data_IF_063024895660
#
_entry.id   IF_063024895660
#
_cell.length_a   1.000
_cell.length_b   1.000
_cell.length_c   1.000
_cell.angle_alpha   90.00
_cell.angle_beta   90.00
_cell.angle_gamma   90.00
#
_symmetry.space_group_name_H-M   'P 1'
#
loop_
_entity.id
_entity.type
_entity.pdbx_description
1 polymer ?
#
# COMPACT_ATOMS: atom_id res chain seq x y z
N UNK A 1 -13.05 9.56 6.15
CA UNK A 1 -12.83 8.32 5.13
C UNK A 1 -11.89 7.05 5.86
N UNK A 2 -12.55 6.14 4.99
CA UNK A 2 -11.74 4.74 5.87
C UNK A 2 -11.34 4.11 4.40
N UNK A 3 -10.54 3.28 4.77
CA UNK A 3 -9.91 2.05 4.15
C UNK A 3 -10.59 1.18 4.12
N UNK A 4 -11.44 0.64 2.97
CA UNK A 4 -12.28 -0.47 2.72
C UNK A 4 -11.67 -1.78 2.17
N UNK A 5 -10.53 -1.58 1.52
CA UNK A 5 -10.04 -2.99 0.56
C UNK A 5 -8.78 -2.42 -0.33
N UNK A 6 -8.10 -3.12 -0.61
CA UNK A 6 -6.51 -2.78 -1.23
C UNK A 6 -6.78 -4.17 -2.24
N UNK A 7 -5.96 -3.73 -3.33
CA UNK A 7 -5.87 -4.90 -4.58
C UNK A 7 -5.18 -4.25 -5.20
N UNK A 8 -4.38 -5.68 -5.57
CA UNK A 8 -2.88 -5.49 -6.15
C UNK A 8 -3.48 -5.67 -7.71
N UNK A 9 -3.06 -5.44 -9.12
CA UNK A 9 -2.90 -5.33 -9.85
C UNK A 9 -2.13 -6.11 -10.43
N UNK A 10 -1.29 -7.53 -11.25
CA UNK A 10 -0.33 -7.66 -12.11
C UNK A 10 -0.69 -8.06 -13.46
N UNK A 11 0.21 -7.54 -14.53
CA UNK A 11 -0.64 -8.27 -16.07
C UNK A 11 1.09 -8.54 -16.42
N UNK A 12 0.34 -9.55 -17.32
CA UNK A 12 1.55 -10.43 -18.07
C UNK A 12 2.53 -9.51 -19.07
N UNK A 13 1.95 -8.54 -19.49
CA UNK A 13 2.89 -7.64 -20.83
C UNK A 13 3.80 -6.71 -19.68
N UNK A 14 3.68 -6.32 -18.35
CA UNK A 14 4.27 -6.53 -17.56
C UNK A 14 5.09 -6.70 -16.38
N UNK A 15 4.92 -7.85 -16.50
CA UNK A 15 5.78 -8.88 -14.96
C UNK A 15 6.82 -8.51 -14.10
N UNK A 16 7.16 -7.53 -14.34
CA UNK A 16 8.10 -6.96 -13.61
C UNK A 16 7.45 -5.86 -12.74
N UNK A 17 6.05 -5.62 -12.90
CA UNK A 17 4.93 -4.44 -12.38
C UNK A 17 3.66 -5.01 -11.43
N UNK A 18 3.80 -3.80 -10.17
CA UNK A 18 2.46 -4.35 -9.41
C UNK A 18 2.29 -2.97 -9.40
N UNK A 19 0.39 -2.63 -9.67
CA UNK A 19 -0.16 -1.79 -9.34
C UNK A 19 -1.14 -2.14 -7.82
N UNK A 20 -1.26 -1.12 -7.60
CA UNK A 20 -1.84 -1.09 -6.31
C UNK A 20 -3.43 -0.07 -6.14
N UNK A 21 -4.19 -0.27 -5.70
CA UNK A 21 -5.07 0.22 -5.61
C UNK A 21 -6.39 -0.03 -3.89
N UNK A 22 -6.12 1.20 -3.43
CA UNK A 22 -6.65 1.44 -2.10
C UNK A 22 -8.33 2.35 -2.50
N UNK A 23 -8.49 1.16 -2.18
CA UNK A 23 -10.73 1.79 -2.13
C UNK A 23 -10.73 2.11 -0.77
N UNK A 24 -12.10 3.21 -0.69
CA UNK A 24 -12.69 4.67 0.35
C UNK A 24 -13.94 3.63 0.38
N UNK A 25 -14.35 4.06 1.91
CA UNK A 25 -16.15 4.63 1.74
C UNK A 25 -16.83 5.40 0.95
N UNK A 26 -15.43 6.69 0.75
CA UNK A 26 -16.25 7.83 0.07
C UNK A 26 -15.86 7.43 -1.82
N UNK A 27 -15.68 6.37 -1.89
CA UNK A 27 -15.97 6.22 -3.48
C UNK A 27 -14.46 6.42 -3.72
N UNK A 28 -13.84 7.05 -3.48
CA UNK A 28 -12.66 7.62 -4.12
C UNK A 28 -11.07 6.50 -4.00
N UNK A 29 -10.74 6.12 -5.05
CA UNK A 29 -9.76 5.23 -5.06
C UNK A 29 -8.42 5.57 -5.72
N UNK A 30 -7.21 5.51 -4.77
CA UNK A 30 -6.35 5.86 -4.70
C UNK A 30 -4.93 4.48 -5.41
N UNK A 31 -4.17 5.10 -6.57
CA UNK A 31 -3.47 4.04 -7.57
C UNK A 31 -2.12 4.16 -6.65
N UNK A 32 -1.01 3.16 -6.87
CA UNK A 32 0.42 3.58 -6.32
C UNK A 32 0.95 2.40 -7.46
N UNK A 33 2.01 2.21 -7.55
CA UNK A 33 2.46 1.42 -8.39
C UNK A 33 4.01 0.85 -7.65
N UNK A 34 4.39 0.00 -8.53
CA UNK A 34 6.37 -0.60 -7.87
C UNK A 34 6.59 -1.89 -8.93
N UNK A 35 7.74 -2.16 -8.73
CA UNK A 35 8.04 -2.96 -9.86
C UNK A 35 9.16 -3.80 -8.78
N UNK A 36 9.62 -5.26 -9.00
CA UNK A 36 10.34 -5.86 -8.65
C UNK A 36 9.86 -7.09 -8.27
N UNK A 37 10.84 -8.51 -8.11
CA UNK A 37 10.09 -9.53 -7.30
C UNK A 37 8.00 -9.07 -7.02
N UNK A 38 7.07 -9.11 -7.97
CA UNK A 38 6.03 -8.76 -7.28
C UNK A 38 5.59 -9.42 -7.22
N UNK A 39 5.54 -10.88 -7.11
CA UNK A 39 4.82 -12.12 -6.10
C UNK A 39 5.08 -11.49 -4.65
N UNK A 40 6.54 -11.53 -4.41
CA UNK A 40 6.86 -11.47 -2.95
C UNK A 40 6.08 -9.65 -2.60
N UNK A 41 6.23 -8.82 -3.43
CA UNK A 41 4.96 -7.85 -3.22
C UNK A 41 4.17 -8.01 -3.02
N UNK A 42 3.30 -8.98 -3.87
CA UNK A 42 2.05 -9.18 -3.82
C UNK A 42 1.22 -9.56 -2.35
N UNK A 43 2.73 -10.75 -1.96
CA UNK A 43 2.45 -11.30 -0.41
C UNK A 43 2.53 -10.66 0.66
N UNK A 44 3.17 -9.69 0.87
CA UNK A 44 3.77 -8.63 1.48
C UNK A 44 2.69 -7.50 2.14
N UNK A 45 1.94 -7.34 0.64
CA UNK A 45 1.39 -6.40 0.89
C UNK A 45 -0.15 -6.72 1.85
N UNK A 46 -0.53 -7.61 1.08
CA UNK A 46 -1.79 -8.60 1.70
C UNK A 46 -1.67 -8.99 3.23
N UNK A 47 -0.83 -9.49 2.98
CA UNK A 47 -0.18 -10.34 4.30
C UNK A 47 -0.03 -9.42 5.59
N UNK A 48 0.77 -8.11 5.39
CA UNK A 48 1.51 -7.06 6.29
C UNK A 48 0.65 -6.13 6.14
N UNK A 49 0.58 -5.40 4.83
CA UNK A 49 0.06 -3.85 5.43
C UNK A 49 -1.38 -3.90 4.93
N UNK A 50 -2.14 -4.91 4.69
CA UNK A 50 -3.81 -4.62 4.29
C UNK A 50 -4.36 -4.39 5.68
N UNK A 51 -3.87 -5.37 6.72
CA UNK A 51 -3.86 -6.06 8.04
C UNK A 51 -3.98 -4.99 8.87
N UNK A 52 -3.00 -3.58 8.75
CA UNK A 52 -2.61 -2.76 9.10
C UNK A 52 -3.93 -1.38 9.02
N UNK A 53 -3.67 -1.51 7.44
CA UNK A 53 -5.02 -0.21 6.93
C UNK A 53 -5.81 -0.21 6.70
N UNK A 54 -6.82 -1.26 7.28
CA UNK A 54 -8.13 -1.64 6.58
C UNK A 54 -8.63 -0.50 8.27
N UNK A 55 -9.74 -0.33 7.64
CA UNK A 55 -10.67 0.74 8.46
C UNK A 55 -9.84 1.78 8.60
N UNK A 56 -8.34 1.92 8.94
CA UNK A 56 -8.11 3.55 8.94
C UNK A 56 -8.09 4.44 7.74
N UNK A 57 -7.70 5.98 8.49
CA UNK A 57 -7.86 7.09 7.69
C UNK A 57 -6.48 6.96 6.42
N UNK A 58 -7.12 7.04 5.46
CA UNK A 58 -6.02 7.11 4.69
C UNK A 58 -5.07 8.32 4.64
N UNK A 59 -5.77 9.68 4.73
CA UNK A 59 -5.42 10.60 4.66
C UNK A 59 -3.96 11.11 5.91
N UNK A 60 -3.75 10.27 6.86
CA UNK A 60 -2.61 10.04 7.59
C UNK A 60 -1.70 9.17 7.33
N UNK A 61 -1.19 9.85 6.04
CA UNK A 61 0.16 8.87 5.17
C UNK A 61 1.35 9.03 5.84
N UNK A 62 2.05 10.13 6.32
CA UNK A 62 3.06 9.89 7.09
C UNK A 62 2.75 8.97 8.30
N UNK A 63 2.13 8.87 9.34
CA UNK A 63 2.07 8.11 10.53
C UNK A 63 2.06 7.01 9.92
N UNK A 64 0.80 6.37 8.66
CA UNK A 64 0.99 5.02 8.06
C UNK A 64 2.41 4.52 7.69
N UNK A 65 3.70 5.44 7.03
CA UNK A 65 4.41 5.51 6.05
C UNK A 65 5.59 4.80 7.50
N UNK A 66 5.42 5.40 8.75
CA UNK A 66 6.65 5.64 9.92
C UNK A 66 5.41 3.61 10.48
N UNK A 67 4.40 3.28 10.62
CA UNK A 67 3.84 2.48 10.99
C UNK A 67 4.17 1.42 10.46
N UNK A 68 3.79 1.24 9.26
CA UNK A 68 4.40 0.03 8.37
C UNK A 68 5.58 -0.70 8.58
N UNK A 69 6.44 0.22 9.13
CA UNK A 69 7.88 -0.12 9.20
C UNK A 69 7.37 -0.69 10.21
N UNK A 70 7.52 -0.35 11.17
CA UNK A 70 7.41 -0.51 12.63
C UNK A 70 6.45 -1.93 12.85
N UNK A 71 5.25 -2.18 12.02
CA UNK A 71 4.29 -3.13 12.01
C UNK A 71 5.09 -4.41 11.81
N UNK A 72 6.00 -4.22 10.77
CA UNK A 72 6.65 -5.82 10.25
C UNK A 72 7.47 -6.36 11.49
N UNK A 73 8.49 -4.87 11.72
CA UNK A 73 9.62 -5.02 12.56
C UNK A 73 9.20 -6.02 13.79
N UNK A 74 8.02 -5.54 14.34
CA UNK A 74 7.76 -6.20 15.69
C UNK A 74 6.60 -7.61 15.01
N UNK A 75 6.03 -8.17 13.82
CA UNK A 75 5.47 -9.12 13.69
C UNK A 75 6.51 -10.25 13.47
N UNK A 76 8.10 -9.74 12.65
CA UNK A 76 8.41 -11.06 12.21
C UNK A 76 10.16 -10.89 13.02
N UNK A 77 9.90 -12.93 13.38
CA UNK A 77 11.54 -12.47 13.72
C UNK A 77 12.48 -12.45 12.63
N UNK A 78 13.80 -12.02 12.76
CA UNK A 78 14.43 -11.91 11.74
C UNK A 78 15.01 -10.73 11.18
N UNK A 79 15.98 -10.40 10.48
CA UNK A 79 16.18 -9.42 9.92
C UNK A 79 15.05 -9.16 8.50
N UNK A 80 14.28 -7.77 8.33
CA UNK A 80 13.63 -7.64 7.05
C UNK A 80 14.53 -7.63 5.82
N UNK A 81 14.40 -8.20 4.80
CA UNK A 81 14.84 -7.94 3.45
C UNK A 81 14.79 -6.55 3.31
N UNK A 82 14.29 -5.88 3.48
CA UNK A 82 13.99 -3.93 3.30
C UNK A 82 13.42 -3.90 2.03
N UNK A 83 14.44 -5.08 0.73
CA UNK A 83 13.91 -4.81 -0.47
C UNK A 83 12.25 -5.17 -0.69
N UNK A 84 10.99 -6.00 -0.37
CA UNK A 84 10.33 -6.17 -0.57
C UNK A 84 9.33 -5.68 -0.09
N UNK A 85 9.56 -4.68 1.45
CA UNK A 85 8.95 -4.18 2.58
C UNK A 85 9.22 -3.17 1.90
N UNK A 86 10.14 -2.26 1.76
CA UNK A 86 10.24 -0.91 0.90
C UNK A 86 9.46 -0.25 -0.31
N UNK A 87 9.29 -1.89 -1.51
CA UNK A 87 8.60 -1.37 -2.44
C UNK A 87 7.03 -1.47 -2.06
N UNK A 88 6.68 -2.42 -1.52
CA UNK A 88 5.23 -2.12 -0.82
C UNK A 88 4.86 -1.22 -0.41
N UNK A 89 5.64 -0.79 0.41
CA UNK A 89 5.15 0.56 1.23
C UNK A 89 5.33 1.85 0.57
N UNK A 90 6.30 1.67 -0.35
CA UNK A 90 5.98 2.59 -1.14
C UNK A 90 5.05 2.67 -2.34
N UNK A 91 4.58 1.42 -2.92
CA UNK A 91 3.14 1.80 -3.74
C UNK A 91 1.86 1.90 -2.92
N UNK A 92 2.19 1.92 -1.76
CA UNK A 92 1.31 2.05 -0.48
C UNK A 92 1.25 3.98 -0.59
N UNK A 93 2.43 4.06 0.22
CA UNK A 93 2.57 5.75 -0.01
C UNK A 93 2.06 6.37 -1.06
N UNK A 94 2.17 5.95 -2.32
CA UNK A 94 2.40 6.52 -3.88
C UNK A 94 0.79 6.58 -3.60
N UNK A 95 -0.18 5.52 -3.29
CA UNK A 95 -1.39 5.50 -3.66
C UNK A 95 -2.38 6.48 -2.52
N UNK A 96 -1.56 6.61 -1.17
CA UNK A 96 -2.32 7.78 -0.14
C UNK A 96 -2.05 8.65 -0.73
N UNK A 97 -1.03 9.45 -1.42
CA UNK A 97 -0.84 10.55 -1.98
C UNK A 97 -1.72 10.79 -2.84
N UNK A 98 -1.70 9.96 -4.11
CA UNK A 98 -3.17 9.98 -5.03
C UNK A 98 -4.56 9.85 -4.26
N UNK A 99 -4.63 9.30 -3.08
CA UNK A 99 -5.89 9.32 -2.44
C UNK A 99 -6.04 10.77 -2.06
N UNK A 100 -4.98 11.14 -1.46
CA UNK A 100 -4.99 13.26 -0.77
C UNK A 100 -5.26 14.13 -2.01
N UNK A 101 -4.47 13.40 -3.14
CA UNK A 101 -4.62 15.12 -4.35
C UNK A 101 -6.38 14.84 -4.62
N UNK A 102 -6.79 13.76 -4.98
CA UNK A 102 -8.14 13.38 -5.34
C UNK A 102 -9.26 13.99 -4.72
N UNK A 103 -9.15 13.66 -3.62
CA UNK A 103 -9.68 13.95 -2.07
C UNK A 103 -9.85 15.78 -2.28
N UNK A 104 -8.64 16.25 -2.27
CA UNK A 104 -8.37 17.44 -2.46
C UNK A 104 -9.18 18.60 -3.45
N UNK A 105 -9.35 17.81 -4.45
CA UNK A 105 -9.69 18.55 -6.15
C UNK A 105 -11.33 17.81 -6.41
N UNK A 106 -11.70 17.64 -5.16
CA UNK A 106 -13.12 17.00 -5.25
C UNK A 106 -13.98 18.39 -4.36
N UNK A 107 -14.03 19.15 -5.17
CA UNK A 107 -14.78 20.74 -4.47
C UNK A 107 -16.19 21.14 -5.44
#
# INVERSE_FOLDING_TARGET
MKITAIETIQNKNFSNLVWVKIHTNEGITGLGETFRNPNAIVSYIHESCAPYLLGKDPLRFNEHADNLLNWTANRYIGYPTRSVEYRGNSAIDIALWDLKAKSSNLK
#
